data_IF_346711894491
#
_entry.id   IF_346711894491
#
_cell.length_a   1.000
_cell.length_b   1.000
_cell.length_c   1.000
_cell.angle_alpha   90.00
_cell.angle_beta   90.00
_cell.angle_gamma   90.00
#
_symmetry.space_group_name_H-M   'P 1'
#
loop_
_entity.id
_entity.type
_entity.pdbx_description
1 polymer ?
#
# COMPACT_ATOMS: atom_id res chain seq x y z
N UNK A 1 -24.30 -23.61 -2.24
CA UNK A 1 -23.58 -24.84 -3.19
C UNK A 1 -22.36 -23.83 -4.04
N UNK A 2 -21.02 -23.57 -3.82
CA UNK A 2 -19.98 -23.24 -4.65
C UNK A 2 -20.60 -23.15 -6.14
N UNK A 3 -20.81 -21.86 -6.23
CA UNK A 3 -20.72 -21.91 -8.27
C UNK A 3 -19.43 -21.00 -8.64
N UNK A 4 -19.31 -21.52 -9.13
CA UNK A 4 -17.75 -20.62 -10.21
C UNK A 4 -18.36 -20.00 -11.30
N UNK A 5 -18.05 -18.61 -11.70
CA UNK A 5 -18.47 -18.15 -12.93
C UNK A 5 -17.21 -18.04 -13.35
N UNK A 6 -17.30 -18.57 -15.06
CA UNK A 6 -16.11 -18.26 -16.20
C UNK A 6 -15.98 -16.98 -16.62
N UNK A 7 -15.42 -16.31 -15.81
CA UNK A 7 -14.37 -15.03 -16.57
C UNK A 7 -14.57 -14.92 -18.01
N UNK A 8 -13.63 -16.08 -18.93
CA UNK A 8 -13.76 -15.85 -20.40
C UNK A 8 -15.05 -16.19 -20.82
N UNK A 9 -16.22 -17.19 -20.36
CA UNK A 9 -17.39 -16.82 -21.01
C UNK A 9 -17.97 -15.43 -20.57
N UNK A 10 -17.97 -14.99 -19.98
CA UNK A 10 -18.77 -13.62 -19.51
C UNK A 10 -18.01 -12.62 -20.26
N UNK A 11 -16.92 -12.47 -20.86
CA UNK A 11 -16.58 -11.42 -21.36
C UNK A 11 -16.62 -11.36 -22.62
N UNK A 12 -16.44 -12.77 -23.05
CA UNK A 12 -17.58 -13.15 -24.70
C UNK A 12 -18.57 -12.58 -24.78
N UNK A 13 -19.62 -12.98 -23.74
CA UNK A 13 -20.96 -12.68 -23.52
C UNK A 13 -21.17 -11.20 -23.78
N UNK A 14 -20.50 -10.40 -22.70
CA UNK A 14 -20.15 -9.13 -22.67
C UNK A 14 -19.65 -8.48 -24.18
N UNK A 15 -18.75 -9.03 -24.48
CA UNK A 15 -18.06 -8.73 -26.06
C UNK A 15 -18.81 -8.58 -27.66
N UNK A 16 -19.91 -9.59 -27.11
CA UNK A 16 -21.21 -9.80 -27.69
C UNK A 16 -22.52 -9.00 -27.81
N UNK A 17 -22.62 -8.10 -26.99
CA UNK A 17 -23.35 -6.72 -26.47
C UNK A 17 -24.00 -7.41 -25.24
N UNK A 18 -24.07 -8.27 -24.42
CA UNK A 18 -24.95 -9.10 -23.47
C UNK A 18 -25.15 -8.49 -22.75
N UNK A 19 -26.55 -7.42 -22.14
CA UNK A 19 -26.47 -6.58 -21.31
C UNK A 19 -27.22 -7.17 -20.08
N UNK A 20 -27.71 -8.41 -20.19
CA UNK A 20 -28.16 -9.08 -19.11
C UNK A 20 -27.74 -10.30 -18.88
N UNK A 21 -27.99 -11.35 -17.41
CA UNK A 21 -27.58 -12.47 -17.26
C UNK A 21 -28.57 -13.91 -17.96
N UNK A 22 -29.59 -13.66 -18.92
CA UNK A 22 -29.85 -14.28 -19.79
C UNK A 22 -29.21 -14.61 -20.68
N UNK A 23 -28.27 -13.93 -21.32
CA UNK A 23 -27.75 -14.27 -22.49
C UNK A 23 -26.33 -15.84 -21.61
N UNK A 24 -26.49 -15.48 -20.40
CA UNK A 24 -26.06 -16.32 -19.93
C UNK A 24 -26.89 -18.16 -19.90
N UNK A 25 -28.09 -18.00 -19.48
CA UNK A 25 -28.68 -19.14 -19.63
C UNK A 25 -28.97 -19.80 -21.28
N UNK A 26 -29.58 -18.74 -22.36
CA UNK A 26 -29.91 -19.09 -23.68
C UNK A 26 -28.46 -19.51 -24.13
N UNK A 27 -26.98 -19.12 -23.70
CA UNK A 27 -25.77 -19.77 -24.41
C UNK A 27 -25.94 -21.24 -23.45
N UNK A 28 -25.85 -21.41 -22.13
CA UNK A 28 -25.47 -22.39 -21.69
C UNK A 28 -26.82 -23.80 -22.39
N UNK A 29 -28.46 -23.01 -22.12
CA UNK A 29 -29.05 -23.82 -23.45
C UNK A 29 -28.78 -24.49 -24.52
N UNK A 30 -28.14 -23.76 -25.24
CA UNK A 30 -27.53 -23.90 -27.18
C UNK A 30 -26.48 -24.30 -26.81
N UNK A 31 -25.71 -24.57 -25.63
CA UNK A 31 -25.05 -25.86 -25.67
C UNK A 31 -25.22 -27.29 -25.62
N UNK A 32 -26.27 -27.46 -24.43
CA UNK A 32 -26.73 -28.53 -24.55
C UNK A 32 -27.63 -28.76 -25.92
N UNK A 33 -27.93 -28.60 -26.41
CA UNK A 33 -28.21 -28.53 -27.62
C UNK A 33 -27.17 -29.02 -28.55
N UNK A 34 -26.49 -28.50 -28.57
CA UNK A 34 -24.99 -28.79 -29.32
C UNK A 34 -24.57 -29.80 -29.30
N UNK A 35 -24.41 -30.51 -27.72
CA UNK A 35 -23.88 -31.24 -27.41
C UNK A 35 -24.66 -32.75 -27.40
N UNK A 36 -26.07 -32.90 -27.49
CA UNK A 36 -26.77 -34.03 -27.97
C UNK A 36 -26.63 -34.29 -29.50
N UNK A 37 -26.83 -32.87 -30.29
CA UNK A 37 -26.64 -33.32 -31.45
C UNK A 37 -25.78 -33.07 -32.24
N UNK A 38 -24.54 -32.30 -32.23
CA UNK A 38 -23.63 -32.36 -33.24
C UNK A 38 -21.99 -32.75 -32.12
N UNK A 39 -22.30 -33.86 -31.32
CA UNK A 39 -20.82 -33.81 -30.68
C UNK A 39 -20.18 -34.65 -31.96
N UNK A 40 -20.67 -35.28 -32.68
CA UNK A 40 -20.04 -36.23 -33.99
C UNK A 40 -19.34 -35.04 -34.97
N UNK A 41 -19.90 -34.22 -35.17
CA UNK A 41 -19.09 -33.00 -35.76
C UNK A 41 -18.25 -32.52 -35.36
N UNK A 42 -18.11 -32.23 -33.75
CA UNK A 42 -17.21 -31.86 -32.93
C UNK A 42 -15.74 -32.43 -32.86
N UNK A 43 -16.02 -33.65 -33.22
CA UNK A 43 -15.12 -34.91 -32.71
C UNK A 43 -14.02 -34.98 -33.57
N UNK A 44 -13.69 -34.28 -34.73
CA UNK A 44 -12.97 -34.04 -36.03
C UNK A 44 -12.30 -32.90 -36.03
N UNK A 45 -12.79 -31.92 -34.92
CA UNK A 45 -11.76 -30.66 -34.52
C UNK A 45 -10.71 -30.95 -33.80
N UNK A 46 -9.39 -30.22 -34.89
CA UNK A 46 -7.55 -30.07 -33.89
C UNK A 46 -7.56 -29.48 -32.81
N UNK A 47 -6.93 -30.24 -31.78
CA UNK A 47 -6.70 -29.27 -30.56
C UNK A 47 -6.40 -28.13 -30.46
N UNK A 48 -5.64 -28.54 -31.97
CA UNK A 48 -5.01 -26.93 -31.95
C UNK A 48 -5.81 -25.52 -32.34
N UNK A 49 -7.31 -25.95 -32.81
CA UNK A 49 -7.94 -25.21 -33.53
C UNK A 49 -8.68 -24.30 -32.23
N UNK A 50 -8.83 -25.12 -31.40
CA UNK A 50 -9.30 -24.95 -30.16
C UNK A 50 -8.57 -24.22 -28.85
N UNK A 51 -7.50 -24.71 -28.92
CA UNK A 51 -5.90 -23.56 -28.48
C UNK A 51 -6.12 -22.38 -28.58
N UNK A 52 -6.12 -22.20 -29.89
CA UNK A 52 -5.77 -21.38 -30.53
C UNK A 52 -7.21 -19.69 -30.79
N UNK A 53 -8.87 -20.79 -30.26
CA UNK A 53 -10.09 -19.72 -30.25
C UNK A 53 -9.63 -19.61 -29.20
N UNK A 54 -9.37 -20.16 -27.58
CA UNK A 54 -9.07 -19.37 -26.69
C UNK A 54 -8.33 -18.60 -26.18
N UNK A 55 -6.93 -18.97 -27.14
CA UNK A 55 -5.95 -17.79 -26.93
C UNK A 55 -6.33 -16.23 -27.57
N UNK A 56 -7.03 -16.55 -28.57
CA UNK A 56 -7.48 -15.35 -29.43
C UNK A 56 -8.60 -14.19 -28.42
N UNK A 57 -9.52 -15.21 -27.64
CA UNK A 57 -10.63 -14.43 -27.17
C UNK A 57 -9.95 -14.46 -25.97
N UNK A 58 -8.77 -14.70 -25.13
CA UNK A 58 -8.19 -14.56 -23.86
C UNK A 58 -7.58 -13.02 -24.09
N UNK A 59 -7.04 -13.09 -25.44
CA UNK A 59 -6.01 -12.20 -25.60
C UNK A 59 -6.68 -10.86 -25.76
N UNK A 60 -7.82 -10.49 -26.02
CA UNK A 60 -8.35 -8.99 -25.52
C UNK A 60 -8.56 -8.51 -24.29
N UNK A 61 -7.95 -9.62 -22.83
CA UNK A 61 -8.36 -9.52 -21.74
C UNK A 61 -6.70 -8.82 -20.90
N UNK A 62 -5.78 -9.14 -22.09
CA UNK A 62 -4.80 -8.75 -21.29
C UNK A 62 -4.28 -6.78 -22.00
N UNK A 63 -4.40 -6.71 -20.47
CA UNK A 63 -4.35 -4.84 -19.96
C UNK A 63 -2.92 -5.22 -19.97
N UNK A 64 -1.76 -4.31 -20.33
CA UNK A 64 -0.68 -3.99 -19.67
C UNK A 64 -0.32 -2.18 -19.13
N UNK A 65 -1.50 -1.76 -19.25
CA UNK A 65 -1.90 -0.61 -18.51
C UNK A 65 -1.39 -0.24 -17.14
N UNK A 66 -2.54 -1.52 -16.57
CA UNK A 66 -1.95 -1.71 -15.03
C UNK A 66 -0.51 -1.85 -14.29
N UNK A 67 0.79 -2.26 -15.03
CA UNK A 67 1.86 -2.54 -15.17
C UNK A 67 2.61 -1.02 -15.46
N UNK A 68 1.96 -0.35 -15.81
CA UNK A 68 3.18 1.09 -16.19
C UNK A 68 2.42 2.26 -15.61
N UNK A 69 1.01 2.02 -14.73
CA UNK A 69 0.38 3.04 -14.54
C UNK A 69 1.21 2.86 -12.86
N UNK A 70 0.98 1.36 -12.30
CA UNK A 70 1.28 0.98 -10.68
C UNK A 70 2.86 1.60 -10.74
N UNK A 71 3.88 1.48 -11.28
CA UNK A 71 5.40 1.46 -11.58
C UNK A 71 4.97 2.77 -11.65
N UNK A 72 4.48 4.10 -12.26
CA UNK A 72 4.74 5.28 -12.52
C UNK A 72 4.14 5.74 -10.81
N UNK A 73 3.42 5.03 -10.13
CA UNK A 73 2.73 5.42 -9.56
C UNK A 73 2.84 5.28 -7.71
N UNK A 74 3.59 3.81 -7.93
CA UNK A 74 4.17 3.63 -6.63
C UNK A 74 5.35 2.03 -7.19
N UNK A 75 5.75 2.32 -6.79
CA UNK A 75 7.43 1.49 -6.83
C UNK A 75 7.19 -0.29 -6.34
N UNK A 76 7.02 0.04 -5.01
CA UNK A 76 6.61 -0.98 -3.67
C UNK A 76 5.27 -1.83 -4.41
N UNK A 77 4.43 -0.61 -4.95
CA UNK A 77 3.18 -1.73 -6.00
C UNK A 77 3.29 -2.60 -6.81
N UNK A 78 4.00 -1.55 -7.82
CA UNK A 78 5.23 -2.22 -9.10
C UNK A 78 5.23 -3.83 -8.57
N UNK A 79 6.33 -3.54 -7.83
CA UNK A 79 7.72 -4.92 -7.04
C UNK A 79 6.67 -6.14 -7.13
N UNK A 80 5.63 -5.73 -6.13
CA UNK A 80 4.67 -6.67 -5.86
C UNK A 80 3.77 -7.45 -6.57
N UNK A 81 3.49 -6.73 -7.90
CA UNK A 81 2.26 -6.54 -9.27
C UNK A 81 3.39 -8.32 -9.46
N UNK A 82 4.60 -7.05 -10.56
CA UNK A 82 5.40 -8.27 -10.99
C UNK A 82 5.70 -9.60 -10.24
N UNK A 83 6.51 -9.50 -9.22
CA UNK A 83 6.04 -11.19 -8.22
C UNK A 83 4.75 -11.72 -8.01
N UNK A 84 4.23 -11.32 -8.41
CA UNK A 84 2.74 -11.90 -8.48
C UNK A 84 2.90 -12.76 -9.49
N UNK A 85 2.97 -11.63 -10.66
CA UNK A 85 2.99 -11.90 -12.17
C UNK A 85 3.83 -13.30 -12.65
N UNK A 86 5.05 -13.21 -11.95
CA UNK A 86 6.19 -13.74 -12.29
C UNK A 86 5.63 -15.21 -11.35
N UNK A 87 5.44 -15.16 -10.43
CA UNK A 87 4.60 -16.47 -9.05
C UNK A 87 3.87 -17.08 -9.85
N UNK A 88 2.75 -16.35 -10.43
CA UNK A 88 1.67 -17.24 -11.49
C UNK A 88 2.02 -18.03 -12.61
N UNK A 89 3.05 -17.13 -13.08
CA UNK A 89 3.27 -17.96 -14.45
C UNK A 89 4.43 -19.23 -14.52
N UNK A 90 5.54 -18.47 -13.05
CA UNK A 90 6.47 -20.11 -13.21
C UNK A 90 6.25 -21.24 -11.97
N UNK A 91 5.35 -20.76 -11.26
CA UNK A 91 5.04 -21.70 -10.78
C UNK A 91 3.56 -22.19 -11.01
N UNK A 92 2.97 -21.77 -10.03
CA UNK A 92 1.38 -21.95 -9.97
C UNK A 92 0.37 -20.70 -9.47
N UNK A 93 -0.88 -20.79 -9.76
CA UNK A 93 -2.15 -19.96 -9.50
C UNK A 93 -1.80 -19.49 -7.90
N UNK A 94 -2.16 -20.51 -6.88
CA UNK A 94 -2.02 -20.58 -6.11
C UNK A 94 -1.18 -20.11 -5.16
N UNK A 95 0.06 -20.77 -5.56
CA UNK A 95 1.88 -20.38 -5.12
C UNK A 95 2.00 -18.67 -5.33
N UNK A 96 1.59 -18.83 -6.77
CA UNK A 96 2.26 -16.86 -7.19
C UNK A 96 1.31 -15.94 -6.81
N UNK A 97 0.33 -16.34 -6.58
CA UNK A 97 -0.62 -15.29 -5.17
C UNK A 97 -0.42 -15.62 -3.76
N UNK A 98 -0.13 -16.32 -3.20
CA UNK A 98 0.34 -16.61 -2.13
C UNK A 98 1.86 -15.48 -1.79
N UNK A 99 2.77 -15.60 -3.18
CA UNK A 99 3.77 -14.98 -2.52
C UNK A 99 3.78 -13.61 -2.89
N UNK A 100 2.26 -12.67 -3.80
CA UNK A 100 1.91 -11.50 -4.06
C UNK A 100 1.51 -11.29 -2.79
N UNK A 101 0.78 -11.86 -2.32
CA UNK A 101 0.00 -11.18 -0.58
C UNK A 101 1.21 -11.15 0.06
N UNK A 102 2.16 -12.36 0.35
CA UNK A 102 3.20 -11.90 1.23
C UNK A 102 4.22 -10.88 0.89
N UNK A 103 4.61 -10.66 -0.41
CA UNK A 103 5.26 -9.64 -1.07
C UNK A 103 4.53 -8.58 -0.27
N UNK A 104 3.42 -8.15 -0.43
CA UNK A 104 2.60 -6.81 -0.54
C UNK A 104 2.57 -6.41 0.78
N UNK A 105 2.47 -7.73 2.01
CA UNK A 105 2.58 -7.58 3.64
C UNK A 105 3.82 -6.98 3.63
N UNK A 106 4.66 -7.60 3.26
CA UNK A 106 6.28 -7.34 3.25
C UNK A 106 6.82 -5.84 3.06
N UNK A 107 6.37 -5.41 2.15
CA UNK A 107 6.43 -3.71 1.43
C UNK A 107 5.55 -2.94 2.19
N UNK A 108 4.31 -3.55 2.72
CA UNK A 108 3.42 -2.63 3.94
C UNK A 108 4.37 -2.12 4.84
N UNK A 109 4.90 -3.51 5.65
CA UNK A 109 5.64 -3.19 6.91
C UNK A 109 6.61 -2.50 6.61
N UNK A 110 7.25 -2.58 5.68
CA UNK A 110 8.52 -1.94 5.66
C UNK A 110 8.40 -0.45 5.11
N UNK A 111 7.51 0.14 4.36
CA UNK A 111 6.62 1.45 4.46
C UNK A 111 6.66 1.93 6.06
N UNK A 112 5.89 1.38 6.67
CA UNK A 112 5.39 1.93 7.89
C UNK A 112 6.60 1.87 8.74
N UNK A 113 7.39 1.30 8.69
CA UNK A 113 8.75 1.09 9.51
C UNK A 113 9.24 2.37 8.94
N UNK A 114 9.32 3.25 7.80
CA UNK A 114 9.95 4.39 7.25
C UNK A 114 9.03 5.20 7.35
N UNK A 115 8.67 6.22 8.42
CA UNK A 115 7.58 7.02 8.36
C UNK A 115 8.37 8.18 7.48
N UNK A 116 7.35 8.85 7.07
CA UNK A 116 8.48 10.79 7.09
C UNK A 116 7.92 11.55 8.46
N UNK A 117 9.04 11.67 8.82
CA UNK A 117 9.72 13.05 9.12
C UNK A 117 9.87 14.00 9.13
N UNK A 118 9.79 15.00 9.79
CA UNK A 118 10.28 16.21 9.30
C UNK A 118 9.94 17.53 10.36
N UNK A 119 11.25 18.34 10.41
CA UNK A 119 11.32 19.16 10.76
C UNK A 119 10.34 20.50 10.72
N UNK A 120 9.57 21.17 11.30
CA UNK A 120 8.05 21.73 11.21
C UNK A 120 8.46 23.35 11.59
N UNK A 121 8.56 24.53 10.91
CA UNK A 121 8.21 25.48 11.59
C UNK A 121 6.57 26.27 11.20
N UNK A 122 6.52 27.56 11.90
CA UNK A 122 5.53 28.28 11.76
C UNK A 122 5.63 29.43 10.66
N UNK A 123 4.07 29.34 10.05
CA UNK A 123 4.27 30.16 8.87
C UNK A 123 4.18 31.51 9.54
N UNK A 124 4.95 32.56 9.41
CA UNK A 124 4.88 33.54 9.81
C UNK A 124 3.34 34.84 9.45
N UNK A 125 3.18 34.83 10.54
CA UNK A 125 1.29 35.54 10.62
C UNK A 125 0.38 34.54 10.77
N UNK A 126 0.38 33.08 11.00
CA UNK A 126 -0.06 32.14 11.18
C UNK A 126 0.24 30.95 12.39
N UNK A 127 -0.84 30.66 12.75
CA UNK A 127 -0.83 29.31 13.81
C UNK A 127 -0.18 27.87 13.01
N UNK A 128 -0.26 28.27 12.20
CA UNK A 128 0.16 26.89 10.82
C UNK A 128 1.39 26.30 10.95
N UNK A 129 1.91 25.14 11.58
CA UNK A 129 3.28 24.53 11.11
C UNK A 129 3.65 23.60 9.82
N UNK A 130 4.57 23.81 9.30
CA UNK A 130 5.25 23.29 8.23
C UNK A 130 6.08 23.02 7.69
N UNK A 131 6.57 21.70 6.97
CA UNK A 131 7.99 21.90 7.44
C UNK A 131 8.70 22.59 6.02
N UNK A 132 9.67 22.80 6.84
CA UNK A 132 11.10 23.95 6.60
C UNK A 132 11.86 23.57 5.43
N UNK A 133 11.67 22.32 4.83
CA UNK A 133 12.33 21.94 3.60
C UNK A 133 11.68 22.47 2.68
N UNK A 134 10.13 22.63 2.58
CA UNK A 134 9.06 22.57 1.65
C UNK A 134 8.44 24.29 1.47
N UNK A 135 8.41 25.12 2.89
CA UNK A 135 7.90 26.22 3.04
C UNK A 135 8.83 27.29 3.77
N UNK A 136 8.89 28.98 3.12
CA UNK A 136 9.54 29.85 4.57
C UNK A 136 8.86 29.68 5.57
N UNK A 137 9.32 29.43 6.59
CA UNK A 137 8.99 29.22 8.25
C UNK A 137 9.78 29.95 9.09
N UNK A 138 9.00 30.67 9.69
CA UNK A 138 10.28 31.14 11.49
C UNK A 138 10.57 29.96 12.34
N UNK A 139 11.84 29.58 12.33
CA UNK A 139 12.46 28.76 13.40
C UNK A 139 13.00 29.58 14.37
N UNK A 140 13.22 28.80 15.98
CA UNK A 140 14.17 28.96 16.72
C UNK A 140 15.40 28.51 16.82
N UNK A 141 16.48 29.03 17.36
CA UNK A 141 17.50 28.14 17.51
C UNK A 141 18.04 27.29 18.72
N UNK A 142 16.79 27.58 19.58
CA UNK A 142 16.23 26.80 20.57
C UNK A 142 15.40 25.82 21.06
N UNK A 143 14.52 25.58 19.97
CA UNK A 143 13.22 25.15 19.64
C UNK A 143 13.81 24.17 18.36
N UNK A 144 13.36 22.77 18.20
CA UNK A 144 13.47 22.00 17.14
C UNK A 144 11.89 21.49 17.16
N UNK A 145 10.85 21.67 16.38
CA UNK A 145 9.33 20.66 16.07
C UNK A 145 9.75 19.54 15.28
N UNK A 146 9.23 18.50 15.64
CA UNK A 146 9.68 17.61 14.82
C UNK A 146 7.83 16.72 14.60
N UNK A 147 7.55 16.59 13.23
CA UNK A 147 6.31 16.02 13.04
C UNK A 147 6.51 14.52 12.81
N UNK A 148 5.77 13.33 12.80
CA UNK A 148 6.11 12.04 12.26
C UNK A 148 4.20 12.38 11.55
N UNK A 149 4.46 11.60 10.15
CA UNK A 149 3.39 11.54 9.41
C UNK A 149 2.68 10.40 9.58
N UNK A 150 2.87 9.95 10.78
CA UNK A 150 2.33 8.01 10.92
C UNK A 150 2.25 7.62 12.82
N UNK A 151 1.00 7.10 13.19
CA UNK A 151 0.81 6.66 14.11
C UNK A 151 2.62 5.67 14.73
N UNK A 152 2.52 6.18 16.10
CA UNK A 152 3.77 5.74 16.33
C UNK A 152 3.50 4.34 16.83
N UNK A 153 4.20 3.14 16.81
CA UNK A 153 4.62 1.96 17.02
C UNK A 153 5.38 1.04 16.71
N UNK A 154 5.75 -0.12 17.11
CA UNK A 154 7.53 -1.12 17.04
C UNK A 154 7.80 -0.93 16.22
N UNK A 155 7.64 -1.07 14.89
CA UNK A 155 7.89 -0.41 13.81
C UNK A 155 8.75 1.05 13.40
N UNK A 156 8.14 1.65 13.90
CA UNK A 156 9.01 3.07 13.68
C UNK A 156 9.14 3.96 14.69
N UNK A 157 8.81 3.67 15.81
CA UNK A 157 9.48 4.55 16.99
C UNK A 157 10.97 4.85 17.24
N UNK A 158 11.66 3.59 16.55
CA UNK A 158 13.27 3.96 16.74
C UNK A 158 13.68 5.15 15.45
N UNK A 159 13.21 4.53 14.55
CA UNK A 159 13.09 6.22 13.56
C UNK A 159 13.18 7.38 13.93
N UNK A 160 11.58 7.64 14.68
CA UNK A 160 11.86 8.67 15.00
C UNK A 160 12.93 9.09 15.89
N UNK A 161 13.27 8.16 16.66
CA UNK A 161 14.46 8.26 17.96
C UNK A 161 16.10 8.67 17.07
N UNK A 162 16.24 8.12 16.55
CA UNK A 162 17.00 8.68 15.06
C UNK A 162 17.61 9.05 15.12
N UNK A 163 16.23 10.19 14.73
CA UNK A 163 15.81 11.31 13.67
C UNK A 163 16.61 12.42 14.70
N UNK A 164 15.56 12.23 15.81
CA UNK A 164 15.55 13.45 16.95
C UNK A 164 17.04 13.72 17.62
N UNK A 165 17.62 12.08 17.82
CA UNK A 165 19.32 12.30 18.05
C UNK A 165 19.89 12.83 16.78
N UNK A 166 19.94 12.53 15.96
CA UNK A 166 20.45 13.60 14.50
C UNK A 166 20.04 14.82 13.97
N UNK A 167 19.10 15.59 14.97
CA UNK A 167 18.90 16.61 15.03
C UNK A 167 19.12 17.65 16.00
N UNK A 168 19.56 16.83 17.55
CA UNK A 168 20.26 17.37 18.41
C UNK A 168 21.81 17.58 17.98
N UNK A 169 22.48 16.55 17.53
CA UNK A 169 23.67 16.44 17.29
C UNK A 169 24.23 17.95 16.13
N UNK A 170 22.92 18.35 15.92
CA UNK A 170 23.98 19.61 14.65
C UNK A 170 23.48 20.88 15.25
N UNK A 171 22.36 20.60 16.53
CA UNK A 171 22.28 21.82 16.97
C UNK A 171 22.89 22.35 18.52
N UNK A 172 23.83 22.61 18.74
CA UNK A 172 23.82 22.25 20.50
C UNK A 172 23.41 23.52 21.35
N UNK A 173 22.31 24.75 20.57
CA UNK A 173 21.95 25.54 21.09
C UNK A 173 20.67 25.11 21.89
N UNK A 174 19.89 23.73 21.25
CA UNK A 174 19.04 23.55 21.74
C UNK A 174 18.56 23.13 23.02
N UNK A 175 17.28 23.45 23.66
CA UNK A 175 17.09 23.30 24.91
C UNK A 175 15.51 22.82 24.88
N UNK A 176 14.97 22.63 23.77
CA UNK A 176 13.49 22.05 23.34
C UNK A 176 13.23 21.78 22.41
N UNK A 177 12.63 20.06 22.32
CA UNK A 177 12.04 18.97 21.34
C UNK A 177 10.49 19.01 21.75
N UNK A 178 10.08 19.35 20.72
CA UNK A 178 8.75 19.54 20.49
C UNK A 178 8.16 18.38 19.07
N UNK A 179 7.61 17.21 19.67
CA UNK A 179 7.02 16.35 19.28
C UNK A 179 5.17 16.86 18.95
N UNK A 180 5.21 17.43 17.14
CA UNK A 180 3.72 17.60 17.18
C UNK A 180 3.11 16.30 16.82
N UNK A 181 2.24 15.84 17.52
CA UNK A 181 1.12 14.76 17.49
C UNK A 181 0.05 14.82 16.51
N UNK A 182 -0.32 15.76 15.77
CA UNK A 182 -1.05 15.86 14.44
C UNK A 182 -1.52 14.91 14.02
N UNK A 183 -0.50 13.49 13.61
CA UNK A 183 -0.95 12.62 12.69
C UNK A 183 -0.92 11.32 13.49
N UNK A 184 -0.20 11.23 14.95
CA UNK A 184 -0.56 10.30 15.70
C UNK A 184 -2.20 10.06 15.87
N UNK A 185 -2.61 8.63 16.03
CA UNK A 185 -4.24 8.32 15.59
C UNK A 185 -3.94 7.36 16.83
N UNK A 186 -2.64 6.32 17.43
CA UNK A 186 -2.35 5.78 18.11
C UNK A 186 -1.27 5.32 18.72
N UNK A 187 -0.55 4.57 19.78
CA UNK A 187 0.61 4.56 20.29
C UNK A 187 0.73 3.10 21.15
N UNK A 188 1.44 2.01 20.63
CA UNK A 188 1.73 0.79 21.29
C UNK A 188 2.68 0.65 22.34
N UNK A 189 2.33 -0.09 23.21
CA UNK A 189 3.48 -0.19 24.46
C UNK A 189 4.92 0.12 24.14
N UNK A 190 5.50 -0.58 23.26
CA UNK A 190 6.97 -0.59 22.33
C UNK A 190 7.26 1.06 21.92
N UNK A 191 6.11 1.79 21.59
CA UNK A 191 6.57 3.43 20.84
C UNK A 191 6.37 3.64 22.15
N UNK A 192 5.83 4.07 23.18
CA UNK A 192 5.78 4.57 24.65
C UNK A 192 6.92 4.44 25.10
N UNK A 193 7.67 2.97 25.18
CA UNK A 193 8.98 3.02 25.87
C UNK A 193 9.90 3.75 25.22
N UNK A 194 9.93 3.58 23.89
CA UNK A 194 10.48 4.37 23.32
C UNK A 194 11.10 5.93 23.62
N UNK A 195 9.40 6.46 23.18
CA UNK A 195 9.38 7.81 23.74
C UNK A 195 10.13 8.01 25.16
N UNK A 196 9.53 7.37 25.99
CA UNK A 196 9.97 7.40 27.68
C UNK A 196 11.87 6.97 27.29
N UNK A 197 12.05 6.52 26.61
CA UNK A 197 13.90 6.74 26.75
C UNK A 197 14.56 7.97 25.65
N UNK A 198 13.64 8.18 24.51
CA UNK A 198 14.20 9.80 24.03
C UNK A 198 14.23 10.87 25.19
N UNK A 199 12.79 10.49 26.19
CA UNK A 199 13.03 12.09 27.26
C UNK A 199 13.84 11.65 27.98
N UNK A 200 13.98 10.58 28.58
CA UNK A 200 15.35 10.02 29.39
C UNK A 200 16.71 10.97 28.88
N UNK A 201 17.02 10.36 27.23
CA UNK A 201 18.37 10.79 26.77
C UNK A 201 18.29 12.32 26.56
N UNK A 202 17.45 13.21 26.33
CA UNK A 202 17.28 14.94 26.11
C UNK A 202 17.72 15.15 27.29
N UNK A 203 16.90 14.77 28.77
CA UNK A 203 16.63 14.89 29.99
C UNK A 203 18.56 15.67 30.62
N UNK A 204 18.84 13.84 29.91
CA UNK A 204 20.13 14.55 30.19
C UNK A 204 21.61 14.97 29.62
N UNK A 205 20.84 15.51 28.49
CA UNK A 205 21.39 16.73 27.67
C UNK A 205 20.96 17.92 27.98
N UNK A 206 19.75 18.22 29.37
CA UNK A 206 19.68 19.26 29.48
C UNK A 206 18.36 19.86 28.56
N UNK A 207 18.24 18.86 27.81
CA UNK A 207 16.96 19.70 26.63
C UNK A 207 15.52 18.75 27.23
N UNK A 208 14.62 19.41 26.92
CA UNK A 208 12.97 19.23 27.73
C UNK A 208 12.55 18.64 26.26
N UNK A 209 11.47 17.52 26.12
CA UNK A 209 10.46 16.72 25.43
C UNK A 209 9.78 17.85 25.92
N UNK A 210 8.70 17.90 24.72
CA UNK A 210 7.43 18.51 25.06
C UNK A 210 6.39 17.50 23.64
N UNK A 211 5.02 17.49 23.98
CA UNK A 211 4.07 17.12 23.20
C UNK A 211 3.44 17.61 22.89
N UNK A 212 2.93 18.13 21.53
CA UNK A 212 1.65 19.14 21.16
C UNK A 212 0.72 17.99 20.53
N UNK A 213 -0.72 18.66 20.49
CA UNK A 213 -1.91 18.40 19.69
C UNK A 213 -1.83 16.61 19.89
N UNK A 214 -1.66 16.41 20.83
CA UNK A 214 -2.18 15.02 21.91
C UNK A 214 -3.34 14.57 21.33
N UNK A 215 -3.85 13.74 20.42
CA UNK A 215 -5.42 13.04 20.58
C UNK A 215 -5.86 12.28 21.69
N UNK A 216 -7.15 12.58 21.97
CA UNK A 216 -7.51 11.83 23.60
C UNK A 216 -7.16 10.08 23.62
N UNK A 217 -7.19 9.47 22.72
CA UNK A 217 -7.00 8.20 22.51
C UNK A 217 -5.69 7.87 22.57
N UNK A 218 -4.36 8.67 22.49
CA UNK A 218 -3.20 8.98 23.25
C UNK A 218 -3.04 9.00 24.29
N UNK A 219 -3.85 9.77 25.12
CA UNK A 219 -3.26 10.52 26.43
C UNK A 219 -4.29 9.62 27.24
N UNK A 220 -5.01 9.08 26.77
CA UNK A 220 -5.68 8.06 28.07
C UNK A 220 -4.81 6.36 28.07
#
# INVERSE_FOLDING_TARGET
FPVTGSLSRTVVNADAGAKTPMAGVLSSLFIVVVSMYFTNTFRELPLAILSATIIVSIWKLVDFRPFIETWKYSKADGIAMWVTFFGVLFLDISTGLMIGVFSTFILLLWRISRPHIAVIGQIQGTEHFRNISRHQVITLSSIVSVRIDESLSFLNANSLKEFIIAEISQNTQLKHVVLNCTSISSIDLSALETLEEINQELDKLGIQLHLSEVKGPVMD
#
